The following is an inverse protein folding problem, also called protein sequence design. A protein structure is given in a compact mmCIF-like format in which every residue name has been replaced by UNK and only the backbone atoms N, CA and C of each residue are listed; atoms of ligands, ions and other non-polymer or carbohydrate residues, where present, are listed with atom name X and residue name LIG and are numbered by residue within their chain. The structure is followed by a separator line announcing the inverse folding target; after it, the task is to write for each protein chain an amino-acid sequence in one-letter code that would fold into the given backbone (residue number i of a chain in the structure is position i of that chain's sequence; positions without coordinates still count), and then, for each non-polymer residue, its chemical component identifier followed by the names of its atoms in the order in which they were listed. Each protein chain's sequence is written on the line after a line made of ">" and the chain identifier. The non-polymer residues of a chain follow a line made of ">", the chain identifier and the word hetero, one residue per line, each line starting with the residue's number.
data_IF_578351785015
#
_entry.id   IF_578351785015
#
_cell.length_a   1.000
_cell.length_b   1.000
_cell.length_c   1.000
_cell.angle_alpha   90.00
_cell.angle_beta   90.00
_cell.angle_gamma   90.00
#
_symmetry.space_group_name_H-M   'P 1'
#
loop_
_entity.id
_entity.type
_entity.pdbx_description
1 polymer ?
#
# COMPACT_ATOMS: atom_id res chain seq x y z
N UNK A 1 22.95 -26.56 -44.74
CA UNK A 1 22.09 -27.07 -43.58
C UNK A 1 21.52 -26.03 -42.50
N UNK A 2 22.69 -25.52 -41.84
CA UNK A 2 22.68 -24.33 -40.63
C UNK A 2 21.83 -23.58 -40.62
N UNK A 3 21.66 -22.68 -41.75
CA UNK A 3 20.98 -21.43 -41.97
C UNK A 3 19.78 -21.62 -41.87
N UNK A 4 18.98 -23.51 -42.40
CA UNK A 4 17.45 -23.60 -42.06
C UNK A 4 16.97 -24.08 -40.63
N UNK A 5 17.86 -24.04 -39.56
CA UNK A 5 17.72 -24.23 -38.29
C UNK A 5 17.50 -22.88 -37.35
N UNK A 6 18.45 -22.12 -38.12
CA UNK A 6 18.70 -20.74 -37.40
C UNK A 6 17.50 -20.25 -37.63
N UNK A 7 17.17 -20.08 -38.63
CA UNK A 7 16.02 -19.13 -39.15
C UNK A 7 14.36 -20.12 -38.34
N UNK A 8 14.39 -20.97 -38.00
CA UNK A 8 13.73 -22.01 -37.52
C UNK A 8 13.35 -21.81 -36.11
N UNK A 9 14.62 -21.94 -35.50
CA UNK A 9 14.89 -21.19 -34.20
C UNK A 9 14.15 -20.12 -33.51
N UNK A 10 14.51 -19.19 -34.92
CA UNK A 10 14.09 -17.31 -34.21
C UNK A 10 12.84 -17.49 -34.60
N UNK A 11 11.84 -18.57 -35.72
CA UNK A 11 10.41 -18.20 -35.66
C UNK A 11 10.05 -19.06 -34.30
N UNK A 12 10.73 -20.19 -33.64
CA UNK A 12 9.84 -20.73 -32.73
C UNK A 12 9.67 -19.82 -31.15
N UNK A 13 11.03 -18.93 -31.62
CA UNK A 13 11.07 -17.84 -30.16
C UNK A 13 10.22 -16.73 -30.79
N UNK A 14 10.04 -16.43 -31.60
CA UNK A 14 8.75 -15.17 -32.10
C UNK A 14 7.68 -15.48 -31.93
N UNK A 15 7.33 -16.75 -31.92
CA UNK A 15 5.86 -17.51 -31.54
C UNK A 15 5.97 -17.42 -30.16
N UNK A 16 6.59 -17.85 -29.55
CA UNK A 16 6.59 -18.07 -27.87
C UNK A 16 6.66 -16.18 -27.13
N UNK A 17 7.62 -15.61 -27.51
CA UNK A 17 7.27 -14.16 -27.37
C UNK A 17 5.94 -13.74 -27.78
N UNK A 18 5.42 -13.88 -28.98
CA UNK A 18 3.74 -13.35 -28.83
C UNK A 18 3.13 -14.28 -28.23
N UNK A 19 2.84 -15.21 -28.26
CA UNK A 19 2.48 -16.15 -27.28
C UNK A 19 1.90 -15.68 -25.54
N UNK A 20 3.57 -15.28 -25.71
CA UNK A 20 3.58 -14.36 -24.20
C UNK A 20 2.88 -13.58 -23.85
N UNK A 21 3.58 -12.50 -24.88
CA UNK A 21 2.35 -11.03 -24.87
C UNK A 21 1.18 -11.21 -24.68
N UNK A 22 0.51 -12.27 -25.71
CA UNK A 22 -1.03 -12.52 -26.03
C UNK A 22 -1.66 -12.78 -24.57
N UNK A 23 -0.85 -13.34 -23.93
CA UNK A 23 -1.49 -14.27 -22.25
C UNK A 23 -1.54 -12.91 -21.42
N UNK A 24 0.15 -12.25 -21.45
CA UNK A 24 -0.32 -10.98 -20.80
C UNK A 24 -1.67 -9.87 -21.26
N UNK A 25 -1.37 -9.77 -22.27
CA UNK A 25 -2.41 -8.69 -22.68
C UNK A 25 -4.04 -9.36 -22.44
N UNK A 26 -4.16 -10.24 -22.34
CA UNK A 26 -5.40 -10.96 -21.75
C UNK A 26 -5.36 -11.28 -20.75
N UNK A 27 -4.27 -11.01 -19.98
CA UNK A 27 -4.30 -11.36 -18.19
C UNK A 27 -4.19 -13.06 -17.28
N UNK A 28 -4.54 -13.61 -18.58
CA UNK A 28 -3.62 -15.22 -18.23
C UNK A 28 -2.45 -15.35 -17.62
N UNK A 29 -1.44 -14.27 -17.66
CA UNK A 29 -0.45 -14.64 -17.04
C UNK A 29 0.12 -13.41 -16.55
N UNK A 30 0.84 -12.95 -15.38
CA UNK A 30 0.70 -11.45 -14.69
C UNK A 30 2.56 -11.49 -15.66
N UNK A 31 2.95 -10.40 -16.05
CA UNK A 31 4.58 -9.94 -16.83
C UNK A 31 5.41 -9.71 -15.48
N UNK A 32 6.40 -10.56 -15.79
CA UNK A 32 7.38 -10.90 -14.12
C UNK A 32 8.09 -9.87 -13.88
N UNK A 33 7.71 -8.84 -14.99
CA UNK A 33 8.57 -7.40 -14.39
C UNK A 33 7.59 -6.35 -14.46
N UNK A 34 6.54 -6.43 -14.19
CA UNK A 34 5.48 -5.35 -13.59
C UNK A 34 5.65 -5.11 -12.15
N UNK A 35 4.81 -3.48 -11.63
CA UNK A 35 5.17 -3.42 -10.64
C UNK A 35 4.55 -4.45 -9.48
N UNK A 36 4.92 -4.73 -8.22
CA UNK A 36 4.75 -5.11 -7.06
C UNK A 36 2.66 -4.95 -6.93
N UNK A 37 1.72 -5.34 -6.77
CA UNK A 37 0.11 -5.53 -6.59
C UNK A 37 -0.21 -5.84 -5.22
N UNK A 38 -1.03 -4.77 -5.23
CA UNK A 38 -2.06 -5.22 -3.69
C UNK A 38 -3.77 -4.83 -3.60
N UNK A 39 -4.15 -4.14 -2.22
CA UNK A 39 -5.36 -4.06 -1.89
C UNK A 39 -5.47 -3.37 -0.92
N UNK A 40 -5.70 -2.21 -0.58
CA UNK A 40 -6.09 -1.59 0.97
C UNK A 40 -8.22 -1.38 1.13
N UNK A 41 -8.12 -1.63 2.58
CA UNK A 41 -9.39 -1.86 2.58
C UNK A 41 -9.34 -0.91 3.69
N UNK A 42 -10.12 0.56 3.90
CA UNK A 42 -10.34 0.71 4.90
C UNK A 42 -12.06 1.22 5.37
N UNK A 43 -12.02 0.95 6.97
CA UNK A 43 -13.03 0.88 7.87
C UNK A 43 -13.28 2.21 8.42
N UNK A 44 -14.50 2.19 8.85
CA UNK A 44 -14.63 3.36 9.93
C UNK A 44 -14.18 2.59 11.33
N UNK A 45 -13.49 4.09 12.31
CA UNK A 45 -13.44 3.64 13.45
C UNK A 45 -15.13 3.11 13.53
N UNK A 46 -15.04 1.80 14.34
CA UNK A 46 -16.62 1.21 15.05
C UNK A 46 -17.19 1.73 15.82
N UNK A 47 -16.15 2.45 17.00
CA UNK A 47 -16.02 3.48 18.18
C UNK A 47 -17.52 4.37 18.05
N UNK A 48 -18.91 3.80 18.02
CA UNK A 48 -19.93 4.62 18.06
C UNK A 48 -19.84 5.77 19.38
N UNK A 49 -19.81 6.92 18.42
CA UNK A 49 -19.75 8.05 19.25
C UNK A 49 -19.73 9.12 18.16
N UNK A 50 -21.27 9.48 17.77
CA UNK A 50 -21.86 10.50 16.95
C UNK A 50 -21.55 11.32 17.55
N UNK A 51 -20.87 12.41 16.43
CA UNK A 51 -20.91 13.65 16.70
C UNK A 51 -21.50 14.04 15.62
N UNK A 52 -23.32 14.33 16.64
CA UNK A 52 -24.04 15.58 15.92
C UNK A 52 -23.38 16.95 15.85
N UNK A 53 -22.54 17.02 15.00
CA UNK A 53 -22.45 18.78 15.04
C UNK A 53 -23.12 19.14 15.63
N UNK A 54 -22.59 20.08 17.40
CA UNK A 54 -23.45 20.86 17.72
C UNK A 54 -23.25 22.16 17.31
N UNK A 55 -24.53 22.52 16.54
CA UNK A 55 -23.96 24.24 15.91
C UNK A 55 -24.34 25.30 17.14
N UNK A 56 -22.89 25.45 17.87
CA UNK A 56 -22.86 26.49 18.54
C UNK A 56 -23.24 27.52 18.18
N UNK A 57 -24.31 27.70 18.22
CA UNK A 57 -25.17 29.57 18.12
C UNK A 57 -24.92 29.85 19.36
N UNK A 58 -23.72 31.26 19.00
CA UNK A 58 -23.78 32.15 20.24
C UNK A 58 -24.94 33.30 20.36
N UNK A 59 -25.20 33.69 21.47
CA UNK A 59 -26.73 34.41 21.64
C UNK A 59 -26.35 35.65 21.59
N UNK A 60 -27.38 36.28 21.20
CA UNK A 60 -27.39 38.12 20.73
C UNK A 60 -28.92 38.46 20.83
N UNK A 61 -29.67 38.39 21.79
CA UNK A 61 -30.42 39.63 22.29
C UNK A 61 -31.22 39.91 21.33
N UNK A 62 -32.80 39.83 21.26
CA UNK A 62 -33.51 40.99 21.66
C UNK A 62 -35.18 40.27 21.75
N UNK A 63 -35.85 40.75 22.60
CA UNK A 63 -36.84 40.21 23.37
C UNK A 63 -38.15 40.24 22.06
N UNK A 64 -39.39 39.49 22.56
CA UNK A 64 -40.92 39.71 22.40
C UNK A 64 -41.45 37.79 23.43
N UNK A 65 -42.21 38.55 23.89
CA UNK A 65 -42.85 37.32 24.79
C UNK A 65 -44.02 37.16 24.14
N UNK A 66 -44.22 35.57 23.72
CA UNK A 66 -45.75 35.02 23.91
C UNK A 66 -46.28 33.71 24.34
N UNK A 67 -47.14 33.48 24.98
CA UNK A 67 -47.19 32.20 25.88
C UNK A 67 -48.18 30.90 24.57
N UNK A 68 -47.79 29.94 25.19
CA UNK A 68 -48.29 28.89 24.41
C UNK A 68 -48.47 27.48 24.95
N UNK A 69 -48.97 26.90 25.98
CA UNK A 69 -49.08 25.74 26.15
C UNK A 69 -49.71 24.80 25.13
N UNK A 70 -49.04 23.08 24.73
CA UNK A 70 -50.11 22.08 24.66
C UNK A 70 -49.00 21.05 24.89
N UNK A 71 -49.28 20.04 25.93
CA UNK A 71 -48.86 18.45 26.06
C UNK A 71 -49.61 18.18 24.92
N UNK A 72 -49.33 16.81 23.98
CA UNK A 72 -50.17 15.95 23.18
C UNK A 72 -49.34 14.62 23.35
N UNK A 73 -49.33 13.97 24.12
CA UNK A 73 -49.44 12.44 24.19
C UNK A 73 -50.41 11.82 22.57
N UNK A 74 -49.51 11.32 21.90
CA UNK A 74 -49.69 10.15 21.16
C UNK A 74 -48.70 8.62 20.39
N UNK A 75 -48.78 7.39 21.39
CA UNK A 75 -49.48 6.46 20.91
C UNK A 75 -49.35 5.81 19.68
N UNK A 76 -48.25 4.70 19.91
CA UNK A 76 -48.74 3.37 19.16
C UNK A 76 -48.45 3.66 17.17
N UNK A 77 -47.17 3.17 17.00
CA UNK A 77 -47.98 2.19 16.52
C UNK A 77 -46.37 1.37 16.10
N UNK A 78 -46.23 -0.07 16.80
CA UNK A 78 -45.25 -0.96 16.42
C UNK A 78 -46.01 -1.40 15.20
N UNK A 79 -44.66 -1.69 14.40
CA UNK A 79 -45.02 -2.15 12.65
C UNK A 79 -43.45 -2.84 13.06
N UNK A 80 -43.32 -3.92 13.40
CA UNK A 80 -41.90 -4.95 13.56
C UNK A 80 -41.96 -5.59 11.41
N UNK A 81 -41.85 -5.38 11.27
CA UNK A 81 -41.35 -6.11 9.80
C UNK A 81 -39.65 -6.58 10.46
N UNK A 82 -40.09 -7.65 9.82
CA UNK A 82 -39.31 -9.02 9.94
C UNK A 82 -38.79 -8.87 8.80
N UNK A 83 -37.25 -8.38 8.17
CA UNK A 83 -36.50 -8.24 7.60
C UNK A 83 -35.74 -9.61 7.70
N UNK A 84 -35.46 -10.51 6.77
CA UNK A 84 -34.88 -11.38 6.79
C UNK A 84 -33.62 -11.30 6.99
N UNK A 85 -33.17 -12.03 8.43
CA UNK A 85 -31.66 -12.34 9.09
C UNK A 85 -31.01 -13.02 7.61
N UNK A 86 -30.23 -12.51 6.49
CA UNK A 86 -29.01 -12.51 6.53
C UNK A 86 -28.07 -13.57 6.85
N UNK A 87 -27.66 -14.32 6.76
CA UNK A 87 -26.43 -15.17 7.00
C UNK A 87 -25.43 -14.96 6.51
N UNK A 88 -24.47 -13.77 6.88
CA UNK A 88 -22.92 -14.21 6.95
C UNK A 88 -22.88 -13.06 7.92
N UNK A 89 -21.58 -13.48 8.67
CA UNK A 89 -21.25 -12.73 9.95
C UNK A 89 -20.54 -11.18 9.86
N UNK A 90 -21.16 -10.24 10.89
CA UNK A 90 -20.91 -8.90 10.88
C UNK A 90 -19.60 -8.48 10.39
N UNK A 91 -19.43 -7.87 9.16
CA UNK A 91 -18.28 -7.41 8.11
C UNK A 91 -18.65 -6.37 8.01
N UNK A 92 -17.97 -5.24 8.80
CA UNK A 92 -18.70 -3.88 7.86
C UNK A 92 -17.81 -3.32 6.91
N UNK A 93 -19.10 -3.01 6.11
CA UNK A 93 -18.56 -2.27 4.94
C UNK A 93 -17.58 -1.53 4.77
N UNK A 94 -16.65 -1.65 3.91
CA UNK A 94 -15.33 -0.92 4.00
C UNK A 94 -15.88 0.64 3.49
N UNK A 95 -15.14 1.80 3.75
CA UNK A 95 -15.56 3.47 3.71
C UNK A 95 -15.14 3.44 2.15
N UNK A 96 -13.80 2.56 1.33
CA UNK A 96 -12.91 2.87 0.45
C UNK A 96 -12.20 1.09 0.38
N UNK A 97 -11.70 0.80 -1.18
CA UNK A 97 -10.99 0.02 -1.35
C UNK A 97 -10.17 0.49 -2.69
N UNK A 98 -8.95 0.29 -2.33
CA UNK A 98 -7.91 1.24 -3.07
C UNK A 98 -7.06 0.13 -3.68
N UNK A 99 -7.21 -0.57 -5.34
CA UNK A 99 -5.57 -0.97 -5.63
C UNK A 99 -4.60 -0.18 -5.58
N UNK A 100 -3.24 -0.94 -5.29
CA UNK A 100 -2.39 -0.22 -5.15
C UNK A 100 -0.97 -0.79 -5.72
N UNK A 101 0.01 0.01 -6.37
CA UNK A 101 1.05 -0.53 -6.42
C UNK A 101 1.99 -0.28 -5.35
N UNK A 102 3.03 -1.26 -5.39
CA UNK A 102 3.81 -1.21 -4.10
C UNK A 102 5.30 -0.96 -4.04
N UNK A 103 5.24 -0.06 -3.71
CA UNK A 103 6.75 0.79 -3.58
C UNK A 103 7.64 0.37 -1.99
N UNK A 104 8.12 -1.02 -1.77
CA UNK A 104 9.08 -1.90 -0.93
C UNK A 104 10.44 -1.31 -1.04
N UNK A 105 10.94 -1.15 -1.84
CA UNK A 105 12.70 -0.88 -2.30
C UNK A 105 12.43 0.90 -2.23
N UNK A 106 14.01 0.68 -1.71
CA UNK A 106 14.84 2.33 -1.52
C UNK A 106 14.03 3.67 -2.68
N UNK A 107 14.77 2.79 -4.34
CA UNK A 107 14.06 2.95 -5.23
C UNK A 107 13.08 3.17 -5.45
N UNK A 108 12.00 2.82 -5.53
CA UNK A 108 10.70 2.50 -5.83
C UNK A 108 9.83 3.94 -4.74
N UNK A 109 10.72 3.87 -3.02
CA UNK A 109 10.24 4.89 -2.52
C UNK A 109 10.23 5.96 -2.97
N UNK A 110 11.86 6.40 -3.40
CA UNK A 110 12.20 7.33 -3.79
C UNK A 110 11.69 7.82 -5.14
N UNK A 111 11.37 7.45 -5.75
CA UNK A 111 10.88 7.88 -7.38
C UNK A 111 9.29 8.03 -7.27
N UNK A 112 8.81 6.67 -6.19
CA UNK A 112 7.26 7.14 -6.21
C UNK A 112 5.87 7.60 -7.81
N UNK A 113 5.25 8.68 -7.27
CA UNK A 113 4.12 8.55 -8.27
C UNK A 113 5.07 9.45 -9.20
N UNK A 114 6.12 10.07 -8.98
CA UNK A 114 7.08 11.05 -9.95
C UNK A 114 7.04 10.64 -11.28
N UNK A 115 7.51 9.28 -11.70
CA UNK A 115 6.88 8.78 -13.21
C UNK A 115 5.53 8.68 -13.55
N UNK A 116 4.72 8.92 -13.08
CA UNK A 116 3.15 8.92 -13.50
C UNK A 116 2.62 10.26 -13.79
N UNK A 117 1.95 10.04 -15.46
CA UNK A 117 1.02 11.50 -15.74
C UNK A 117 -0.08 11.98 -14.99
N UNK A 118 -1.12 10.82 -14.17
CA UNK A 118 -1.99 10.58 -13.79
C UNK A 118 -2.30 9.53 -12.96
N UNK A 119 -3.13 9.96 -11.82
CA UNK A 119 -3.65 8.28 -10.94
C UNK A 119 -4.77 8.82 -10.74
N UNK A 120 -5.69 7.22 -11.38
CA UNK A 120 -7.15 7.12 -11.15
C UNK A 120 -7.66 6.97 -9.71
N UNK A 121 -9.45 7.54 -10.09
CA UNK A 121 -10.20 7.08 -8.58
C UNK A 121 -9.95 5.23 -8.46
N UNK A 122 -9.90 5.21 -7.20
CA UNK A 122 -9.91 3.97 -6.92
C UNK A 122 -8.41 3.08 -7.02
N UNK A 123 -7.53 3.55 -7.05
CA UNK A 123 -6.03 3.48 -7.70
C UNK A 123 -5.01 4.02 -6.89
N UNK A 124 -4.20 3.82 -6.10
CA UNK A 124 -2.88 4.38 -5.22
C UNK A 124 -1.54 3.83 -5.37
N UNK A 125 -0.83 4.11 -4.35
CA UNK A 125 0.48 3.39 -4.30
C UNK A 125 0.99 3.39 -3.14
N UNK A 126 1.42 2.02 -2.51
CA UNK A 126 1.45 2.01 -0.59
C UNK A 126 3.05 1.70 -0.92
N UNK A 127 3.33 2.64 -0.11
CA UNK A 127 4.75 2.67 0.22
C UNK A 127 5.46 1.66 1.88
N UNK A 128 5.88 0.98 1.73
CA UNK A 128 6.07 0.02 3.20
C UNK A 128 7.24 0.43 3.45
N UNK A 129 7.45 0.62 4.83
CA UNK A 129 8.77 0.36 5.66
C UNK A 129 8.73 -0.56 6.36
N UNK A 130 9.80 -0.76 6.44
CA UNK A 130 10.62 -1.45 7.90
C UNK A 130 10.38 -1.38 9.26
N UNK A 131 9.89 -0.47 9.63
CA UNK A 131 9.38 -0.27 11.16
C UNK A 131 8.47 1.08 10.86
N UNK A 132 7.45 1.36 12.33
CA UNK A 132 6.95 2.61 11.96
C UNK A 132 8.04 3.72 12.46
N UNK A 133 7.75 4.78 11.99
CA UNK A 133 8.83 6.19 12.48
C UNK A 133 8.42 6.96 11.66
N UNK A 134 9.22 8.55 11.88
CA UNK A 134 8.36 9.64 11.40
C UNK A 134 8.68 10.00 9.81
N UNK A 135 7.77 9.50 9.03
CA UNK A 135 8.06 9.49 7.52
C UNK A 135 8.03 10.59 6.82
N UNK A 136 9.01 10.88 5.85
CA UNK A 136 8.40 12.56 4.97
C UNK A 136 8.46 12.05 3.85
N UNK A 137 7.47 12.64 2.78
CA UNK A 137 7.39 12.81 1.60
C UNK A 137 7.32 14.15 1.36
N UNK A 138 7.69 13.88 -0.27
CA UNK A 138 8.20 15.43 -0.66
C UNK A 138 7.14 15.14 -2.18
N UNK A 139 6.63 16.27 -3.10
CA UNK A 139 5.88 16.34 -4.00
C UNK A 139 7.14 16.96 -5.57
N UNK A 140 8.25 15.63 -5.44
CA UNK A 140 9.51 16.28 -5.82
C UNK A 140 8.63 16.36 -7.91
N UNK A 141 9.09 17.19 -8.39
CA UNK A 141 8.60 16.33 -9.61
C UNK A 141 7.33 16.22 -9.98
N UNK A 142 6.33 16.30 -9.49
CA UNK A 142 5.09 15.96 -8.98
C UNK A 142 4.19 16.45 -10.68
N UNK A 143 3.22 16.03 -11.09
CA UNK A 143 2.27 16.47 -11.81
C UNK A 143 1.02 17.09 -11.92
N UNK A 144 0.70 15.95 -10.40
CA UNK A 144 -0.64 16.23 -10.11
C UNK A 144 -0.47 16.60 -7.84
N UNK A 145 -2.20 16.62 -7.73
CA UNK A 145 -2.05 16.73 -6.44
C UNK A 145 -2.61 15.53 -5.94
N UNK A 146 -2.01 14.74 -4.98
CA UNK A 146 -2.72 13.87 -4.35
C UNK A 146 -2.84 14.20 -2.83
N UNK A 147 -3.80 13.11 -2.16
CA UNK A 147 -3.89 12.51 -0.47
C UNK A 147 -3.14 11.85 -0.13
N UNK A 148 -2.03 12.26 0.89
CA UNK A 148 -1.07 11.15 1.36
C UNK A 148 -1.24 10.91 3.31
N UNK A 149 -1.72 9.63 3.04
CA UNK A 149 -2.59 9.25 3.87
C UNK A 149 -1.47 8.14 5.01
N UNK A 150 -0.60 8.59 6.00
CA UNK A 150 0.29 7.77 6.85
C UNK A 150 -0.66 6.57 8.00
N UNK A 151 0.22 5.71 7.83
CA UNK A 151 -0.80 4.60 8.36
C UNK A 151 0.35 3.86 9.28
N UNK A 152 -0.29 3.46 10.92
CA UNK A 152 0.36 3.08 11.80
C UNK A 152 0.93 1.89 12.12
N UNK A 153 2.03 1.21 12.68
CA UNK A 153 2.21 -0.04 12.93
C UNK A 153 0.90 -1.04 12.97
N UNK A 154 -0.23 -0.73 14.19
CA UNK A 154 -1.09 -1.11 14.16
C UNK A 154 -2.61 -0.67 12.97
N UNK A 155 -1.99 -0.43 12.35
CA UNK A 155 -2.86 -0.20 11.03
C UNK A 155 -4.27 0.83 10.86
N UNK A 156 -4.15 1.29 12.38
CA UNK A 156 -4.19 2.75 12.23
C UNK A 156 -4.00 4.03 11.19
N UNK A 157 -4.84 4.89 10.49
CA UNK A 157 -4.68 6.09 10.22
C UNK A 157 -4.20 7.15 10.94
N UNK A 158 -2.70 7.63 10.54
CA UNK A 158 -2.74 8.86 12.23
C UNK A 158 -2.22 9.83 11.21
N UNK A 159 -2.30 10.40 10.38
CA UNK A 159 -1.97 11.45 9.42
C UNK A 159 -2.63 11.60 8.35
N UNK A 160 -3.34 12.32 7.44
CA UNK A 160 -3.86 12.69 6.18
C UNK A 160 -3.70 14.12 5.85
N UNK A 161 -2.97 13.93 4.66
CA UNK A 161 -2.23 15.46 4.16
C UNK A 161 -2.85 15.64 3.30
N UNK A 162 -3.19 16.89 2.47
CA UNK A 162 -3.94 16.84 1.15
C UNK A 162 -2.76 18.20 0.02
N UNK A 163 -1.89 17.07 -0.48
CA UNK A 163 -0.81 17.40 -0.88
C UNK A 163 -1.25 18.15 -2.11
N UNK A 164 -1.00 19.24 -2.48
CA UNK A 164 -0.68 20.20 -3.95
C UNK A 164 0.57 19.77 -4.83
N UNK A 165 0.09 19.97 -5.78
CA UNK A 165 1.46 19.71 -7.27
C UNK A 165 2.43 21.14 -7.03
N UNK A 166 3.74 20.65 -7.06
CA UNK A 166 4.55 22.05 -7.30
C UNK A 166 4.11 22.85 -8.28
N UNK A 167 4.07 24.68 -8.14
CA UNK A 167 3.71 25.37 -9.43
C UNK A 167 5.05 25.32 -10.31
N UNK A 168 5.01 26.56 -11.18
CA UNK A 168 5.49 26.52 -12.84
C UNK A 168 7.02 26.91 -11.81
N UNK A 169 7.05 27.13 -10.90
CA UNK A 169 8.65 27.56 -10.62
C UNK A 169 9.18 26.79 -9.59
N UNK A 170 8.37 25.96 -9.00
CA UNK A 170 8.79 24.90 -7.90
C UNK A 170 9.50 23.56 -8.62
N UNK A 171 9.81 23.14 -7.95
CA UNK A 171 10.74 21.61 -8.42
C UNK A 171 9.86 20.57 -7.08
N UNK A 172 8.78 20.90 -5.97
CA UNK A 172 8.49 20.14 -4.80
C UNK A 172 9.19 19.40 -3.81
N UNK A 173 10.77 19.90 -4.16
CA UNK A 173 11.42 19.21 -2.84
C UNK A 173 10.98 20.09 -1.85
N UNK A 174 10.75 21.59 -1.59
CA UNK A 174 10.02 22.16 -0.50
C UNK A 174 8.89 21.49 0.23
N UNK A 175 7.98 21.18 -0.56
CA UNK A 175 6.51 20.58 -0.62
C UNK A 175 6.83 19.40 0.40
N UNK A 176 6.99 19.22 1.70
CA UNK A 176 7.20 18.40 2.42
C UNK A 176 5.91 17.89 3.57
N UNK A 177 5.72 16.87 3.75
CA UNK A 177 4.13 16.21 4.30
C UNK A 177 4.74 15.18 5.42
N UNK A 178 4.05 15.18 6.66
CA UNK A 178 5.11 14.00 7.60
C UNK A 178 3.99 13.69 8.25
N UNK A 179 4.07 12.49 9.08
CA UNK A 179 3.65 11.59 10.06
C UNK A 179 4.00 10.23 10.38
N UNK A 180 3.57 9.92 11.69
CA UNK A 180 3.96 8.60 11.89
C UNK A 180 3.54 7.50 11.66
N UNK A 181 3.93 6.81 10.63
CA UNK A 181 4.04 5.57 9.61
C UNK A 181 4.92 4.42 9.74
N UNK A 182 4.44 3.43 9.55
CA UNK A 182 4.70 1.70 8.97
C UNK A 182 4.30 1.23 6.77
N UNK A 183 3.00 2.27 7.46
CA UNK A 183 2.99 2.54 5.84
C UNK A 183 2.49 3.74 5.56
N UNK A 184 2.76 4.34 4.33
CA UNK A 184 2.10 5.11 3.30
C UNK A 184 1.27 5.49 2.42
N UNK A 185 0.06 5.61 1.95
CA UNK A 185 -0.75 5.58 0.60
C UNK A 185 -0.91 6.63 0.63
N UNK A 186 -0.96 6.75 -1.14
CA UNK A 186 -0.78 7.93 -1.93
C UNK A 186 -1.97 8.09 -2.77
N UNK A 187 -3.21 8.34 -2.67
CA UNK A 187 -4.11 8.13 -3.91
C UNK A 187 -4.44 9.71 -4.50
N UNK A 188 -5.37 9.87 -4.95
CA UNK A 188 -5.90 10.55 -5.70
C UNK A 188 -6.16 12.11 -5.22
N UNK A 189 -6.09 13.50 -5.05
CA UNK A 189 -6.44 14.49 -4.16
C UNK A 189 -7.95 14.59 -4.03
N UNK A 190 -8.56 14.67 -2.80
CA UNK A 190 -10.01 14.40 -2.04
C UNK A 190 -10.77 12.98 -2.04
N UNK A 191 -10.27 12.32 -2.60
CA UNK A 191 -10.01 11.00 -2.63
C UNK A 191 -10.97 10.64 -0.72
N UNK A 192 -10.15 10.99 -0.07
CA UNK A 192 -10.20 11.15 1.46
C UNK A 192 -11.38 11.59 1.78
N UNK A 193 -11.42 13.11 1.20
CA UNK A 193 -13.07 13.39 1.56
C UNK A 193 -14.36 13.05 0.92
N UNK A 194 -14.19 12.52 -0.26
CA UNK A 194 -15.18 11.89 -1.19
C UNK A 194 -15.57 10.48 -0.52
N UNK A 195 -14.56 9.90 0.01
CA UNK A 195 -14.88 8.15 0.78
C UNK A 195 -15.45 8.49 2.22
N UNK A 196 -15.13 9.59 2.88
CA UNK A 196 -15.34 9.72 4.15
C UNK A 196 -13.69 8.90 5.45
N UNK A 197 -13.17 9.21 4.71
CA UNK A 197 -11.53 8.22 5.23
C UNK A 197 -11.34 9.94 6.39
N UNK A 198 -11.06 9.21 7.19
CA UNK A 198 -10.73 9.54 8.58
C UNK A 198 -9.70 9.49 9.76
N UNK A 199 -8.20 10.05 10.30
CA UNK A 199 -7.82 9.89 11.52
C UNK A 199 -8.04 8.87 12.19
N UNK A 200 -7.76 7.78 12.52
CA UNK A 200 -8.29 6.93 13.43
C UNK A 200 -8.64 5.52 12.41
N UNK A 201 -9.51 5.72 11.30
CA UNK A 201 -9.81 4.86 10.38
C UNK A 201 -8.79 3.34 10.53
N UNK A 202 -9.60 2.22 10.58
CA UNK A 202 -8.81 1.07 10.57
C UNK A 202 -8.28 0.66 8.91
N UNK A 203 -7.30 0.31 8.94
CA UNK A 203 -6.59 -0.32 7.32
C UNK A 203 -6.35 -2.21 7.18
N UNK A 204 -7.02 -2.53 6.37
CA UNK A 204 -6.68 -3.55 5.90
C UNK A 204 -5.87 -3.63 4.64
N UNK A 205 -4.83 -4.44 4.55
CA UNK A 205 -3.43 -4.47 3.36
C UNK A 205 -3.92 -5.78 2.91
N UNK A 206 -4.06 -6.33 1.83
CA UNK A 206 -3.71 -7.57 1.47
C UNK A 206 -2.41 -7.36 0.06
N UNK A 207 -1.55 -8.08 0.05
CA UNK A 207 -0.43 -8.14 -0.73
C UNK A 207 -0.53 -9.51 -1.36
N UNK A 208 -0.56 -9.31 -2.77
CA UNK A 208 -0.94 -10.45 -3.61
C UNK A 208 0.33 -10.52 -3.90
N UNK A 209 1.31 -11.45 -3.07
CA UNK A 209 2.65 -11.67 -3.14
C UNK A 209 3.06 -12.65 -4.09
N UNK A 210 3.35 -12.10 -5.24
CA UNK A 210 4.22 -12.96 -6.36
C UNK A 210 5.18 -13.61 -6.14
N UNK A 211 5.71 -13.28 -4.69
CA UNK A 211 7.19 -14.22 -3.91
C UNK A 211 6.75 -15.83 -4.01
N UNK A 212 7.66 -16.60 -5.27
CA UNK A 212 7.15 -17.86 -5.33
C UNK A 212 7.96 -18.17 -3.86
N UNK A 213 7.02 -18.60 -3.15
CA UNK A 213 8.02 -18.87 -1.81
C UNK A 213 9.13 -19.93 -2.22
N UNK A 214 10.42 -19.60 -2.13
CA UNK A 214 11.69 -20.54 -2.11
C UNK A 214 11.54 -20.81 -0.61
N UNK A 215 10.66 -21.29 -0.01
CA UNK A 215 11.10 -22.12 0.80
C UNK A 215 12.21 -22.86 0.94
N UNK A 216 13.47 -22.42 1.64
CA UNK A 216 14.28 -23.01 2.11
C UNK A 216 14.09 -24.57 2.69
N UNK A 217 14.27 -25.09 0.81
CA UNK A 217 14.54 -26.53 1.24
C UNK A 217 15.73 -26.93 1.63
N UNK A 218 15.57 -27.57 2.90
CA UNK A 218 16.47 -28.19 4.41
C UNK A 218 17.41 -29.61 3.04
N UNK A 219 18.56 -28.90 2.69
CA UNK A 219 19.57 -29.82 2.54
C UNK A 219 19.54 -30.81 2.86
N UNK A 220 18.30 -32.40 3.19
CA UNK A 220 18.45 -33.73 3.69
C UNK A 220 18.86 -34.52 2.15
N UNK A 221 20.42 -34.38 2.29
CA UNK A 221 20.98 -35.36 1.46
C UNK A 221 21.49 -36.30 1.93
N UNK A 222 21.34 -37.77 1.72
CA UNK A 222 20.84 -38.81 2.42
C UNK A 222 22.62 -39.76 2.62
N UNK A 223 22.67 -40.53 3.51
CA UNK A 223 23.58 -41.07 4.10
C UNK A 223 24.09 -42.39 2.73
N UNK A 224 25.74 -42.00 2.30
CA UNK A 224 26.04 -43.24 1.82
C UNK A 224 27.34 -43.26 2.64
N UNK A 225 27.65 -44.63 3.15
CA UNK A 225 28.47 -44.95 3.98
C UNK A 225 29.54 -45.65 2.75
N UNK A 226 31.28 -45.53 3.19
CA UNK A 226 31.86 -46.29 2.94
C UNK A 226 33.30 -45.57 2.04
N UNK A 227 34.63 -45.42 2.64
CA UNK A 227 35.19 -46.33 3.23
C UNK A 227 36.71 -45.42 3.51
N UNK A 228 37.04 -45.83 4.78
CA UNK A 228 38.73 -45.42 5.52
C UNK A 228 39.54 -45.03 4.80
N UNK A 229 40.76 -44.46 4.55
CA UNK A 229 41.82 -44.22 4.30
C UNK A 229 42.46 -42.95 5.06
N UNK A 230 42.86 -43.45 6.70
CA UNK A 230 44.37 -42.84 6.89
C UNK A 230 45.60 -42.33 6.05
N UNK A 231 46.20 -41.26 6.72
CA UNK A 231 47.13 -40.95 7.19
C UNK A 231 47.45 -39.62 7.01
N UNK A 232 48.32 -39.19 7.37
CA UNK A 232 48.79 -37.89 8.63
C UNK A 232 49.74 -37.34 7.30
N UNK A 233 50.04 -36.03 7.31
CA UNK A 233 50.86 -34.93 7.07
C UNK A 233 51.10 -33.33 6.99
N UNK A 234 52.07 -33.24 8.39
CA UNK A 234 52.17 -31.76 8.87
C UNK A 234 52.23 -30.63 7.84
N UNK A 235 51.93 -29.96 8.65
CA UNK A 235 51.91 -28.15 7.76
C UNK A 235 53.48 -27.95 8.04
N UNK A 236 53.51 -26.34 6.57
CA UNK A 236 54.73 -26.10 7.12
C UNK A 236 54.23 -24.37 7.45
N UNK A 237 54.86 -24.02 8.38
CA UNK A 237 55.06 -22.44 8.07
C UNK A 237 55.63 -21.59 6.91
N UNK A 238 55.01 -20.31 6.35
CA UNK A 238 56.05 -19.58 5.35
C UNK A 238 55.47 -18.31 5.92
N UNK A 239 56.70 -17.19 6.08
CA UNK A 239 56.43 -16.27 6.63
C UNK A 239 57.09 -15.20 5.74
N UNK A 240 56.56 -14.15 5.14
CA UNK A 240 57.34 -12.69 4.63
C UNK A 240 56.08 -11.74 4.35
N UNK A 241 55.83 -10.59 5.15
CA UNK A 241 56.86 -9.22 4.70
C UNK A 241 56.09 -8.23 3.79
N UNK A 242 55.75 -7.33 4.35
CA UNK A 242 55.16 -5.97 3.27
C UNK A 242 55.14 -4.99 4.35
N UNK A 243 55.96 -4.55 4.40
CA UNK A 243 55.86 -2.53 4.98
C UNK A 243 55.10 -2.08 4.37
N UNK A 244 54.42 -1.49 4.87
CA UNK A 244 53.89 0.43 4.35
C UNK A 244 53.84 1.59 5.83
N UNK A 245 54.47 2.23 5.53
CA UNK A 245 54.93 3.45 6.43
C UNK A 245 53.69 4.49 5.86
N UNK A 246 53.31 5.14 7.12
CA UNK A 246 52.77 6.89 6.63
C UNK A 246 52.92 7.39 7.80
N UNK A 247 53.45 8.85 7.43
CA UNK A 247 53.60 9.78 8.71
C UNK A 247 53.53 10.90 7.42
#
# INVERSE_FOLDING_TARGET
>A
MAFEYVWKGVLVIAILSIAGVVLVQAGLVSAPWGPDEGEVRVFGDDSDGGSTGEVENEPGTEATADSGDSATDTDGTDDSRDEPDSPDGNASEPKAVVDVEIADSATERYTGLSDHDTLERGTGMLFIHSSEDEQTYVMREMDFDIDIIFIGADREITTIHHARAPGPNENGNDLQYSGQAKWVLEVPRGYTNETGIEVGDEVEIDLESNRTIITSVGTDAPERVAATADRDVVAPEAVAAGTYFDS
#
